data_IF_357070475085
#
_entry.id   IF_357070475085
#
_cell.length_a   1.000
_cell.length_b   1.000
_cell.length_c   1.000
_cell.angle_alpha   90.00
_cell.angle_beta   90.00
_cell.angle_gamma   90.00
#
_symmetry.space_group_name_H-M   'P 1'
#
loop_
_entity.id
_entity.type
_entity.pdbx_description
1 polymer ?
#
# COMPACT_ATOMS: atom_id res chain seq x y z
N UNK A 1 22.69 2.05 -8.56
CA UNK A 1 22.30 0.57 -7.77
C UNK A 1 21.56 0.86 -6.55
N UNK A 2 20.53 0.05 -6.66
CA UNK A 2 19.92 0.07 -4.96
C UNK A 2 19.39 -1.19 -5.16
N UNK A 3 20.20 -1.73 -3.84
CA UNK A 3 20.08 -3.14 -3.62
C UNK A 3 18.65 -3.49 -3.13
N UNK A 4 18.34 -4.44 -4.34
CA UNK A 4 16.91 -4.82 -4.18
C UNK A 4 16.82 -5.01 -2.19
N UNK A 5 16.58 -4.95 -0.91
CA UNK A 5 16.37 -5.50 0.38
C UNK A 5 15.59 -6.60 -0.37
N UNK A 6 16.28 -7.64 0.40
CA UNK A 6 15.55 -9.29 0.28
C UNK A 6 13.81 -9.18 0.57
N UNK A 7 13.05 -9.52 -0.35
CA UNK A 7 11.51 -9.54 -0.37
C UNK A 7 11.42 -10.38 1.08
N UNK A 8 10.56 -9.82 1.96
CA UNK A 8 10.44 -10.53 3.31
C UNK A 8 8.91 -11.68 2.43
N UNK A 9 9.02 -12.63 3.10
CA UNK A 9 7.73 -13.67 2.30
C UNK A 9 5.93 -12.81 2.12
N UNK A 10 5.54 -12.42 1.40
CA UNK A 10 4.40 -11.92 0.98
C UNK A 10 2.92 -12.71 1.70
N UNK A 11 2.64 -11.61 2.64
CA UNK A 11 1.35 -12.53 3.66
C UNK A 11 0.19 -11.50 2.71
N UNK A 12 -0.54 -13.17 2.41
CA UNK A 12 -1.79 -12.60 1.29
C UNK A 12 -3.13 -12.67 2.62
N UNK A 13 -4.26 -11.63 1.87
CA UNK A 13 -5.37 -11.90 3.05
C UNK A 13 -6.31 -12.90 2.80
N UNK A 14 -7.14 -13.32 3.53
CA UNK A 14 -7.76 -14.60 3.35
C UNK A 14 -9.28 -14.48 2.57
N UNK A 15 -9.13 -15.04 1.41
CA UNK A 15 -10.20 -15.46 0.39
C UNK A 15 -11.42 -15.83 0.67
N UNK A 16 -11.81 -16.34 1.71
CA UNK A 16 -12.98 -17.24 2.69
C UNK A 16 -13.84 -15.56 3.30
N UNK A 17 -13.53 -14.40 2.95
CA UNK A 17 -14.48 -13.16 3.25
C UNK A 17 -14.19 -12.52 4.75
N UNK A 18 -13.17 -13.28 5.45
CA UNK A 18 -12.77 -12.77 6.58
C UNK A 18 -12.49 -11.32 6.53
N UNK A 19 -11.90 -11.00 5.54
CA UNK A 19 -11.47 -9.19 5.67
C UNK A 19 -12.07 -8.68 4.65
N UNK A 20 -13.14 -7.63 4.68
CA UNK A 20 -13.75 -6.86 3.22
C UNK A 20 -12.89 -5.90 2.97
N UNK A 21 -13.14 -5.95 1.45
CA UNK A 21 -12.19 -4.90 0.82
C UNK A 21 -11.60 -3.82 1.67
N UNK A 22 -12.53 -3.39 1.83
CA UNK A 22 -12.62 -1.66 2.88
C UNK A 22 -10.94 -1.91 3.78
N UNK A 23 -10.89 -3.41 4.09
CA UNK A 23 -9.67 -3.36 5.41
C UNK A 23 -8.59 -4.19 4.27
N UNK A 24 -8.40 -4.61 3.03
CA UNK A 24 -7.25 -4.80 2.82
C UNK A 24 -5.92 -3.75 2.68
N UNK A 25 -6.29 -1.95 2.55
CA UNK A 25 -5.41 -1.73 2.77
C UNK A 25 -4.74 -1.82 3.93
N UNK A 26 -5.29 -1.17 5.71
CA UNK A 26 -4.75 -2.07 6.51
C UNK A 26 -4.50 -3.48 6.51
N UNK A 27 -4.83 -4.33 6.20
CA UNK A 27 -4.12 -5.49 5.98
C UNK A 27 -2.74 -5.57 5.52
N UNK A 28 -3.03 -4.96 4.27
CA UNK A 28 -1.00 -4.82 3.97
C UNK A 28 -0.15 -3.64 4.43
N UNK A 29 -0.68 -2.79 5.18
CA UNK A 29 -0.04 -1.94 5.91
C UNK A 29 0.47 -2.19 7.21
N UNK A 30 0.29 -3.21 7.20
CA UNK A 30 0.00 -4.25 8.82
C UNK A 30 1.18 -5.44 7.74
N UNK A 31 1.11 -6.08 7.41
CA UNK A 31 1.94 -7.32 6.76
C UNK A 31 2.95 -7.02 5.74
N UNK A 32 2.57 -6.21 4.78
CA UNK A 32 3.25 -5.62 3.79
C UNK A 32 3.94 -4.33 3.82
N UNK A 33 4.26 -4.18 4.50
CA UNK A 33 4.51 -2.32 4.87
C UNK A 33 5.63 -1.77 3.57
N UNK A 34 6.67 -2.47 3.56
CA UNK A 34 7.84 -2.35 2.69
C UNK A 34 7.37 -2.90 1.42
N UNK A 35 6.33 -3.19 1.15
CA UNK A 35 6.62 -3.85 0.15
C UNK A 35 5.44 -3.00 -1.52
N UNK A 36 6.23 -3.00 -2.54
CA UNK A 36 5.44 -2.27 -3.17
C UNK A 36 4.13 -2.65 -4.17
N UNK A 37 2.94 -1.76 -4.36
CA UNK A 37 2.17 -2.27 -4.81
C UNK A 37 1.61 -1.33 -5.98
N UNK A 38 1.81 0.39 -5.92
CA UNK A 38 2.20 0.71 -7.29
C UNK A 38 3.42 0.66 -8.32
N UNK A 39 3.26 0.71 -8.77
CA UNK A 39 4.44 1.30 -10.27
C UNK A 39 4.29 2.31 -11.29
N UNK A 40 5.04 2.88 -11.78
CA UNK A 40 4.69 3.53 -12.62
C UNK A 40 5.45 5.18 -13.56
N UNK A 41 5.55 5.08 -14.36
CA UNK A 41 6.62 6.10 -15.08
C UNK A 41 5.74 7.22 -14.94
N UNK A 42 6.75 8.10 -14.13
CA UNK A 42 6.27 10.17 -14.11
C UNK A 42 6.90 10.87 -15.49
N UNK A 43 7.83 9.92 -15.67
CA UNK A 43 8.47 10.52 -17.07
C UNK A 43 10.10 9.77 -17.69
N UNK A 44 9.50 9.53 -18.92
CA UNK A 44 10.67 8.57 -19.92
C UNK A 44 12.05 8.54 -18.89
N UNK A 45 12.10 7.00 -18.37
CA UNK A 45 13.81 7.17 -17.31
C UNK A 45 13.42 7.13 -15.73
N UNK A 46 12.00 7.75 -15.45
CA UNK A 46 11.66 7.82 -14.17
C UNK A 46 10.92 6.57 -13.95
N UNK A 47 11.17 6.01 -12.80
CA UNK A 47 10.25 5.11 -12.03
C UNK A 47 9.71 4.65 -10.96
N UNK A 48 8.63 5.42 -10.73
CA UNK A 48 7.97 5.90 -9.40
C UNK A 48 7.26 4.43 -9.10
N UNK A 49 8.11 4.16 -7.52
CA UNK A 49 6.89 3.48 -6.63
C UNK A 49 6.74 3.33 -5.72
N UNK A 50 5.79 2.78 -5.02
CA UNK A 50 4.99 3.41 -4.01
C UNK A 50 4.57 1.65 -3.02
N UNK A 51 5.38 1.81 -1.96
CA UNK A 51 5.18 1.08 -1.42
C UNK A 51 3.67 0.76 -0.48
N UNK A 52 3.12 0.04 0.28
CA UNK A 52 1.90 -0.23 1.03
C UNK A 52 1.64 0.87 2.02
N UNK A 53 2.69 1.36 2.35
CA UNK A 53 2.98 2.03 4.08
C UNK A 53 2.52 3.99 3.31
N UNK A 54 3.23 3.62 2.16
CA UNK A 54 3.11 5.21 1.63
C UNK A 54 1.47 5.14 1.24
N UNK A 55 0.90 4.38 0.14
CA UNK A 55 -0.48 4.06 -0.34
C UNK A 55 -1.11 4.01 1.13
N UNK A 56 -1.39 2.89 2.15
CA UNK A 56 -1.75 3.10 3.17
C UNK A 56 -2.41 5.11 3.68
N UNK A 57 -1.33 5.37 4.10
CA UNK A 57 -0.96 6.99 4.35
C UNK A 57 -1.49 7.67 3.65
N UNK A 58 -1.63 7.95 2.19
CA UNK A 58 -2.15 8.64 1.19
C UNK A 58 -3.82 8.36 1.34
N UNK A 59 -4.20 7.07 1.12
CA UNK A 59 -5.73 6.60 1.54
C UNK A 59 -6.49 7.36 2.53
N UNK A 60 -5.76 7.20 4.01
CA UNK A 60 -5.89 7.88 5.18
C UNK A 60 -6.10 9.53 5.03
N UNK A 61 -5.39 9.84 4.20
CA UNK A 61 -5.37 11.69 3.54
C UNK A 61 -6.63 11.44 3.54
N UNK A 62 -6.79 11.21 2.15
CA UNK A 62 -8.00 11.43 0.99
C UNK A 62 -9.29 11.22 1.74
N UNK A 63 -9.50 10.01 2.47
CA UNK A 63 -10.49 9.86 3.41
C UNK A 63 -11.04 11.32 4.01
N UNK A 64 -10.07 11.45 4.83
CA UNK A 64 -10.00 12.55 5.75
C UNK A 64 -10.29 13.94 5.25
N UNK A 65 -10.00 14.28 4.02
CA UNK A 65 -10.72 14.70 2.88
C UNK A 65 -11.87 14.86 1.88
N UNK A 66 -11.94 13.87 2.14
CA UNK A 66 -13.47 13.32 1.12
C UNK A 66 -14.53 12.78 2.54
N UNK A 67 -14.35 13.10 4.19
CA UNK A 67 -14.94 13.14 4.94
C UNK A 67 -14.23 13.64 6.16
N UNK A 68 -14.06 14.99 6.38
CA UNK A 68 -13.32 15.40 7.65
C UNK A 68 -13.72 14.63 8.62
N UNK A 69 -13.52 14.37 9.65
CA UNK A 69 -13.83 14.04 11.17
C UNK A 69 -14.38 12.45 11.42
N UNK A 70 -13.59 11.58 10.42
CA UNK A 70 -13.83 10.14 10.75
C UNK A 70 -12.21 9.61 10.49
N UNK A 71 -11.67 9.24 11.60
CA UNK A 71 -10.52 8.39 11.87
C UNK A 71 -10.42 7.43 12.48
#
# INVERSE_FOLDING_TARGET
MTCKNGQASVMYPPLDGTIRLSFLVDFHLKHNPGRNIHVYSDSPGCQTEIAYLEFGRAAQRASHLLRPGCA
#
